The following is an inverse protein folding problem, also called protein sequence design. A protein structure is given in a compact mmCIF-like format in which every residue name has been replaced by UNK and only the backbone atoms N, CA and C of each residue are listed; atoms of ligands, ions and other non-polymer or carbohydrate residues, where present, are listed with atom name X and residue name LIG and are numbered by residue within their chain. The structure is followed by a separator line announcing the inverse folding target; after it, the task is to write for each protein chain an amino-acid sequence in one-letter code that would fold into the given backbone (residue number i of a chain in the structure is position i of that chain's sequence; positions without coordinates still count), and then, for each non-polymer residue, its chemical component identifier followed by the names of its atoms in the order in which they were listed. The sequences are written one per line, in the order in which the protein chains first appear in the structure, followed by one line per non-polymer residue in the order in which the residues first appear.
data_IF_431959307636
#
_entry.id   IF_431959307636
#
_cell.length_a   1.000
_cell.length_b   1.000
_cell.length_c   1.000
_cell.angle_alpha   90.00
_cell.angle_beta   90.00
_cell.angle_gamma   90.00
#
_symmetry.space_group_name_H-M   'P 1'
#
loop_
_entity.id
_entity.type
_entity.pdbx_description
1 polymer ?
#
# COMPACT_ATOMS: atom_id res chain seq x y z
N UNK A 1 -40.23 8.95 41.26
CA UNK A 1 -39.15 8.92 41.07
C UNK A 1 -38.27 10.22 41.14
N UNK A 2 -36.95 10.52 42.09
CA UNK A 2 -36.26 11.56 42.58
C UNK A 2 -35.02 11.04 41.82
N UNK A 3 -34.52 12.49 41.58
CA UNK A 3 -33.47 12.52 41.25
C UNK A 3 -31.94 12.18 41.83
N UNK A 4 -31.10 11.21 41.36
CA UNK A 4 -29.73 10.75 42.09
C UNK A 4 -29.28 11.43 43.22
N UNK A 5 -28.96 12.51 42.51
CA UNK A 5 -27.54 13.83 42.75
C UNK A 5 -27.99 14.09 44.19
N UNK A 6 -26.86 14.68 45.38
CA UNK A 6 -27.59 15.18 46.36
C UNK A 6 -28.15 16.75 46.30
N UNK A 7 -27.20 17.23 45.41
CA UNK A 7 -27.80 18.53 44.93
C UNK A 7 -28.30 18.83 43.29
N UNK A 8 -29.59 18.18 43.02
CA UNK A 8 -29.91 18.50 41.77
C UNK A 8 -29.85 19.35 40.94
N UNK A 9 -30.30 20.46 41.49
CA UNK A 9 -29.88 22.02 40.56
C UNK A 9 -28.41 22.16 40.32
N UNK A 10 -27.72 22.18 41.27
CA UNK A 10 -26.24 22.14 41.15
C UNK A 10 -26.05 20.92 39.69
N UNK A 11 -26.10 19.69 39.86
CA UNK A 11 -25.80 18.58 38.89
C UNK A 11 -26.59 19.57 37.47
N UNK A 12 -27.77 19.87 37.68
CA UNK A 12 -28.36 20.97 36.00
C UNK A 12 -28.29 21.86 35.79
N UNK A 13 -27.33 22.40 36.16
CA UNK A 13 -26.65 23.83 35.97
C UNK A 13 -25.33 23.30 35.18
N UNK A 14 -24.19 22.34 35.72
CA UNK A 14 -23.09 22.31 35.41
C UNK A 14 -23.34 21.28 34.46
N UNK A 15 -25.18 20.13 33.56
CA UNK A 15 -24.64 19.77 32.94
C UNK A 15 -25.37 20.64 31.47
N UNK A 16 -25.84 21.77 32.16
CA UNK A 16 -26.50 22.72 31.03
C UNK A 16 -25.15 23.41 31.10
N UNK A 17 -24.13 23.64 31.55
CA UNK A 17 -22.84 24.67 31.05
C UNK A 17 -22.49 23.41 29.71
N UNK A 18 -22.02 22.66 30.17
CA UNK A 18 -21.13 21.35 29.21
C UNK A 18 -21.96 21.32 28.24
N UNK A 19 -23.68 21.24 27.92
CA UNK A 19 -24.47 20.84 26.70
C UNK A 19 -24.20 22.62 25.68
N UNK A 20 -23.93 24.03 26.75
CA UNK A 20 -24.02 24.54 25.74
C UNK A 20 -22.33 25.14 25.43
N UNK A 21 -21.61 24.48 26.00
CA UNK A 21 -20.20 24.67 25.21
C UNK A 21 -19.94 23.80 24.57
N UNK A 22 -20.90 22.59 24.36
CA UNK A 22 -21.04 21.46 23.25
C UNK A 22 -21.51 22.18 22.21
N UNK A 23 -22.74 22.43 21.99
CA UNK A 23 -23.31 23.64 21.06
C UNK A 23 -22.59 24.81 20.82
N UNK A 24 -22.05 24.86 21.46
CA UNK A 24 -21.39 26.50 20.96
C UNK A 24 -19.51 25.60 20.09
N UNK A 25 -18.64 24.92 20.34
CA UNK A 25 -18.14 23.93 19.38
C UNK A 25 -18.44 23.60 18.49
N UNK A 26 -20.00 22.79 18.31
CA UNK A 26 -20.28 22.55 17.05
C UNK A 26 -20.78 23.62 16.19
N UNK A 27 -21.43 24.79 16.82
CA UNK A 27 -21.51 26.03 15.82
C UNK A 27 -20.36 26.99 15.60
N UNK A 28 -18.91 26.52 16.58
CA UNK A 28 -17.92 27.02 16.23
C UNK A 28 -16.90 25.87 14.89
N UNK A 29 -17.91 24.73 14.76
CA UNK A 29 -17.17 24.24 13.71
C UNK A 29 -18.33 24.70 12.59
N UNK A 30 -19.25 24.74 12.09
CA UNK A 30 -19.75 25.64 10.99
C UNK A 30 -19.38 26.59 10.52
N UNK A 31 -19.00 27.40 11.61
CA UNK A 31 -18.56 28.62 11.11
C UNK A 31 -16.89 28.81 10.91
N UNK A 32 -16.02 27.84 10.98
CA UNK A 32 -14.90 27.60 10.74
C UNK A 32 -14.70 27.04 9.40
N UNK A 33 -16.05 26.04 9.69
CA UNK A 33 -15.99 25.32 8.00
C UNK A 33 -16.19 26.49 6.83
N UNK A 34 -17.20 27.42 6.78
CA UNK A 34 -17.58 28.36 6.19
C UNK A 34 -16.99 29.37 5.77
N UNK A 35 -15.63 30.16 7.09
CA UNK A 35 -14.47 30.40 6.77
C UNK A 35 -13.59 29.99 6.44
N UNK A 36 -13.29 28.63 5.89
CA UNK A 36 -12.09 28.09 5.22
C UNK A 36 -10.80 28.15 6.58
N UNK A 37 -10.91 28.28 7.43
CA UNK A 37 -10.21 28.04 8.51
C UNK A 37 -9.04 26.96 8.35
N UNK A 38 -7.62 27.20 9.45
CA UNK A 38 -6.93 25.39 9.28
C UNK A 38 -7.65 24.54 10.23
N UNK A 39 -6.71 23.24 9.54
CA UNK A 39 -7.69 21.82 9.36
C UNK A 39 -7.58 21.56 11.04
N UNK A 40 -6.32 22.43 12.04
CA UNK A 40 -6.33 22.12 13.57
C UNK A 40 -7.61 23.10 14.26
N UNK A 41 -8.41 24.12 13.38
CA UNK A 41 -9.71 24.87 14.44
C UNK A 41 -10.99 23.52 14.25
N UNK A 42 -10.73 22.95 12.89
CA UNK A 42 -12.21 21.67 12.53
C UNK A 42 -11.84 20.89 14.14
N UNK A 43 -10.58 20.08 13.89
CA UNK A 43 -10.44 19.61 15.03
C UNK A 43 -11.02 19.62 16.13
N UNK A 44 -10.19 21.11 16.76
CA UNK A 44 -10.46 21.49 17.74
C UNK A 44 -11.99 22.38 18.21
N UNK A 45 -13.02 22.58 17.40
CA UNK A 45 -14.01 23.01 17.64
C UNK A 45 -15.15 22.14 17.64
N UNK A 46 -15.02 20.81 16.68
CA UNK A 46 -15.62 19.44 16.66
C UNK A 46 -15.16 18.74 17.78
N UNK A 47 -13.65 18.74 18.20
CA UNK A 47 -13.56 18.08 19.44
C UNK A 47 -14.21 18.47 20.81
N UNK A 48 -13.78 19.30 20.81
CA UNK A 48 -14.97 20.13 22.14
C UNK A 48 -16.13 19.97 21.84
N UNK A 49 -16.71 20.55 21.02
CA UNK A 49 -18.20 20.78 20.92
C UNK A 49 -18.95 19.06 21.07
N UNK A 50 -18.25 17.99 20.80
CA UNK A 50 -18.74 16.33 20.73
C UNK A 50 -18.27 15.79 21.91
N UNK A 51 -17.05 16.24 22.64
CA UNK A 51 -16.73 15.87 23.84
C UNK A 51 -18.05 16.48 24.81
N UNK A 52 -17.75 18.17 25.18
CA UNK A 52 -18.93 18.16 25.80
C UNK A 52 -20.14 18.21 25.75
N UNK A 53 -20.50 18.04 24.71
CA UNK A 53 -22.26 17.62 24.87
C UNK A 53 -22.31 16.17 25.72
N UNK A 54 -20.76 14.76 24.65
CA UNK A 54 -21.39 13.28 25.42
C UNK A 54 -21.24 13.30 26.70
N UNK A 55 -20.10 14.23 27.51
CA UNK A 55 -20.24 14.70 29.40
C UNK A 55 -21.44 15.17 29.91
N UNK A 56 -22.15 15.91 29.13
CA UNK A 56 -23.38 16.22 29.38
C UNK A 56 -24.37 15.22 29.47
N UNK A 57 -24.42 14.43 28.48
CA UNK A 57 -25.46 13.38 28.11
C UNK A 57 -24.84 12.35 29.45
N UNK A 58 -24.12 11.92 29.83
CA UNK A 58 -23.91 11.28 30.17
C UNK A 58 -23.61 11.62 32.10
N UNK A 59 -23.42 12.90 32.26
CA UNK A 59 -23.87 13.63 33.63
C UNK A 59 -25.29 13.47 33.93
N UNK A 60 -26.66 13.94 32.45
CA UNK A 60 -27.82 13.62 32.41
C UNK A 60 -28.17 12.24 33.29
N UNK A 61 -27.80 11.63 32.62
CA UNK A 61 -28.07 9.99 32.27
C UNK A 61 -28.01 9.43 34.09
N UNK A 62 -26.27 9.84 34.76
CA UNK A 62 -25.98 9.60 35.76
C UNK A 62 -26.18 9.78 36.85
N UNK A 63 -26.86 11.67 37.00
CA UNK A 63 -27.38 12.26 38.16
C UNK A 63 -28.14 12.60 38.07
N UNK A 64 -28.99 12.82 36.77
CA UNK A 64 -30.84 13.39 36.97
C UNK A 64 -31.93 12.43 36.92
N UNK A 65 -31.49 11.24 35.81
CA UNK A 65 -32.31 10.28 35.58
C UNK A 65 -32.50 9.45 36.81
N UNK A 66 -33.37 8.99 36.88
CA UNK A 66 -34.40 8.00 38.10
C UNK A 66 -33.58 6.59 37.94
N UNK A 67 -32.65 6.05 38.99
CA UNK A 67 -31.92 4.90 39.03
C UNK A 67 -32.82 3.84 39.55
N UNK A 68 -32.85 2.60 39.42
CA UNK A 68 -34.03 2.04 39.66
C UNK A 68 -33.56 0.37 39.27
N UNK A 69 -33.42 -0.64 40.19
CA UNK A 69 -33.67 -1.90 40.26
C UNK A 69 -35.14 -2.12 39.12
N UNK A 70 -34.15 -1.89 37.71
CA UNK A 70 -35.28 -2.30 36.83
C UNK A 70 -35.44 -3.63 36.86
N UNK A 71 -36.51 -4.27 36.92
CA UNK A 71 -36.51 -5.94 36.79
C UNK A 71 -37.59 -5.80 35.44
N UNK A 72 -37.12 -6.79 34.58
CA UNK A 72 -37.82 -7.18 32.88
C UNK A 72 -37.71 -8.50 32.99
N UNK A 73 -38.56 -9.39 33.43
CA UNK A 73 -38.74 -11.05 33.10
C UNK A 73 -38.18 -11.59 31.53
N UNK A 74 -36.88 -12.27 31.60
CA UNK A 74 -36.33 -12.62 30.12
C UNK A 74 -36.95 -13.95 29.73
N UNK A 75 -38.25 -13.58 28.70
CA UNK A 75 -39.02 -14.60 27.59
C UNK A 75 -37.82 -15.81 27.47
N UNK A 76 -37.99 -16.72 27.89
CA UNK A 76 -37.32 -17.85 27.59
C UNK A 76 -36.81 -18.08 25.63
N UNK A 77 -35.39 -17.97 25.62
CA UNK A 77 -35.18 -17.96 23.96
C UNK A 77 -35.62 -19.36 23.13
N UNK A 78 -36.19 -20.02 24.20
CA UNK A 78 -36.96 -21.42 23.10
C UNK A 78 -38.26 -21.08 23.14
N UNK A 79 -38.83 -20.98 22.08
CA UNK A 79 -39.84 -21.36 21.88
C UNK A 79 -41.01 -22.24 22.45
N UNK A 80 -42.00 -22.07 22.55
CA UNK A 80 -43.01 -23.48 23.04
C UNK A 80 -42.89 -24.67 22.30
N UNK A 81 -43.11 -25.52 22.85
CA UNK A 81 -42.75 -27.11 22.03
C UNK A 81 -43.96 -27.38 21.23
N UNK A 82 -44.98 -26.46 21.04
CA UNK A 82 -46.33 -26.53 20.41
C UNK A 82 -45.90 -25.33 19.28
N UNK A 83 -45.09 -24.36 19.34
CA UNK A 83 -44.46 -23.75 18.17
C UNK A 83 -43.34 -24.32 17.31
N UNK A 84 -42.73 -25.07 17.94
CA UNK A 84 -41.67 -26.22 17.32
C UNK A 84 -42.62 -27.45 16.63
N UNK A 85 -43.53 -27.70 17.17
CA UNK A 85 -44.37 -28.91 16.78
C UNK A 85 -44.94 -28.51 14.97
N UNK A 86 -45.33 -27.20 15.52
CA UNK A 86 -46.62 -26.37 14.63
C UNK A 86 -45.18 -26.16 13.16
N UNK A 87 -44.29 -25.56 13.67
CA UNK A 87 -43.32 -25.39 12.57
C UNK A 87 -42.95 -26.43 11.70
N UNK A 88 -42.48 -27.77 12.63
CA UNK A 88 -41.80 -28.99 12.72
C UNK A 88 -42.67 -29.74 11.45
N UNK A 89 -44.06 -29.60 11.33
CA UNK A 89 -45.27 -30.05 10.72
C UNK A 89 -45.37 -29.25 9.38
N UNK A 90 -45.19 -28.06 9.94
CA UNK A 90 -45.32 -26.98 8.37
C UNK A 90 -44.16 -27.78 7.46
N UNK A 91 -43.13 -27.20 8.00
CA UNK A 91 -41.97 -27.97 6.93
C UNK A 91 -42.07 -29.40 6.42
N UNK A 92 -42.31 -30.27 7.22
CA UNK A 92 -43.02 -32.08 7.06
C UNK A 92 -43.93 -31.66 5.62
N UNK A 93 -45.16 -31.08 6.05
CA UNK A 93 -45.73 -31.24 4.78
C UNK A 93 -45.99 -30.97 3.53
N UNK A 94 -44.80 -29.37 3.56
CA UNK A 94 -44.37 -28.30 2.30
C UNK A 94 -43.32 -29.30 2.04
N UNK A 95 -42.66 -29.80 2.64
CA UNK A 95 -41.21 -30.79 1.94
C UNK A 95 -41.53 -31.93 0.70
N UNK A 96 -42.53 -32.91 1.40
CA UNK A 96 -42.86 -33.91 0.72
C UNK A 96 -43.41 -34.00 -0.98
N UNK A 97 -43.28 -33.06 -1.71
CA UNK A 97 -43.43 -32.64 -2.40
C UNK A 97 -41.89 -32.13 -3.31
N UNK A 98 -41.09 -32.26 -2.76
CA UNK A 98 -39.84 -32.29 -3.34
C UNK A 98 -39.38 -33.89 -3.63
N UNK A 99 -39.30 -34.73 -2.62
CA UNK A 99 -38.90 -35.87 -2.12
C UNK A 99 -39.54 -36.92 -3.06
N UNK A 100 -40.53 -36.24 -4.08
CA UNK A 100 -41.36 -37.02 -4.91
C UNK A 100 -40.50 -37.22 -6.39
N UNK A 101 -40.44 -36.02 -6.90
CA UNK A 101 -39.80 -36.16 -7.93
C UNK A 101 -38.05 -35.52 -8.05
N UNK A 102 -37.48 -36.80 -7.48
CA UNK A 102 -36.33 -36.67 -7.09
C UNK A 102 -35.29 -36.91 -8.37
N UNK A 103 -35.52 -36.48 -9.99
CA UNK A 103 -34.91 -36.72 -10.85
C UNK A 103 -34.85 -34.82 -11.33
N UNK A 104 -35.84 -34.13 -11.16
CA UNK A 104 -35.96 -33.05 -11.00
C UNK A 104 -35.24 -32.20 -10.00
N UNK A 105 -35.72 -32.49 -8.89
CA UNK A 105 -34.51 -32.47 -7.69
C UNK A 105 -32.89 -32.22 -7.80
N UNK A 106 -32.39 -33.65 -8.36
CA UNK A 106 -31.46 -33.60 -8.65
C UNK A 106 -30.47 -33.36 -10.02
N UNK A 107 -31.36 -32.99 -10.63
CA UNK A 107 -30.89 -31.79 -12.29
C UNK A 107 -31.08 -30.13 -11.80
N UNK A 108 -32.40 -30.01 -10.78
CA UNK A 108 -32.03 -28.45 -10.62
C UNK A 108 -30.93 -28.56 -9.32
N UNK A 109 -30.26 -29.18 -8.32
CA UNK A 109 -29.39 -29.07 -7.65
C UNK A 109 -27.35 -29.56 -8.50
N UNK A 110 -28.17 -30.24 -9.65
CA UNK A 110 -26.64 -30.42 -10.20
C UNK A 110 -26.62 -28.63 -11.16
N UNK A 111 -27.74 -27.98 -11.60
CA UNK A 111 -27.85 -26.98 -12.65
C UNK A 111 -27.37 -25.89 -11.38
N UNK A 112 -27.94 -25.88 -10.12
CA UNK A 112 -27.40 -24.77 -8.97
C UNK A 112 -26.00 -24.95 -9.03
N UNK A 113 -25.45 -26.43 -8.56
CA UNK A 113 -24.10 -26.33 -8.12
C UNK A 113 -23.21 -25.75 -9.51
N UNK A 114 -23.67 -26.29 -10.69
CA UNK A 114 -22.94 -26.28 -12.00
C UNK A 114 -22.98 -24.14 -12.16
N UNK A 115 -23.93 -23.63 -11.68
CA UNK A 115 -24.23 -21.96 -11.84
C UNK A 115 -23.54 -20.92 -11.06
N UNK A 116 -23.65 -21.36 -9.63
CA UNK A 116 -22.67 -21.71 -8.65
C UNK A 116 -21.03 -21.73 -8.91
N UNK A 117 -20.20 -22.87 -9.05
CA UNK A 117 -19.13 -22.74 -9.91
C UNK A 117 -18.71 -21.79 -10.89
N UNK A 118 -19.57 -21.77 -12.14
CA UNK A 118 -19.50 -20.72 -12.96
C UNK A 118 -19.36 -19.63 -12.83
N UNK A 119 -20.33 -18.42 -11.80
CA UNK A 119 -20.64 -17.75 -11.33
C UNK A 119 -19.68 -17.21 -10.51
N UNK A 120 -18.89 -18.29 -9.94
CA UNK A 120 -17.52 -17.89 -9.35
C UNK A 120 -16.22 -17.54 -9.82
N UNK A 121 -16.10 -18.04 -11.21
CA UNK A 121 -15.20 -17.90 -12.30
C UNK A 121 -15.00 -16.28 -12.59
N UNK A 122 -15.81 -15.40 -12.70
CA UNK A 122 -15.78 -14.03 -12.83
C UNK A 122 -15.10 -13.52 -11.97
N UNK A 123 -15.85 -13.31 -10.61
CA UNK A 123 -15.11 -13.25 -8.97
C UNK A 123 -13.90 -13.51 -9.31
N UNK A 124 -13.60 -14.78 -9.30
CA UNK A 124 -11.60 -15.31 -9.15
C UNK A 124 -11.14 -14.98 -10.43
N UNK A 125 -11.52 -14.27 -11.29
CA UNK A 125 -10.24 -14.62 -12.80
C UNK A 125 -10.58 -12.58 -12.85
N UNK A 126 -11.55 -11.77 -12.45
CA UNK A 126 -11.85 -10.39 -12.53
C UNK A 126 -10.81 -10.08 -11.76
N UNK A 127 -10.24 -10.19 -11.31
CA UNK A 127 -8.51 -9.47 -10.46
C UNK A 127 -7.91 -8.74 -10.96
N UNK A 128 -7.67 -9.13 -12.50
CA UNK A 128 -6.64 -8.54 -13.42
C UNK A 128 -6.28 -9.24 -14.21
N UNK A 129 -5.53 -8.84 -15.61
CA UNK A 129 -4.39 -9.75 -15.95
C UNK A 129 -3.37 -10.79 -15.50
N UNK A 130 -2.95 -11.50 -16.37
CA UNK A 130 -1.89 -12.51 -15.91
C UNK A 130 -0.56 -11.78 -16.38
N UNK A 131 0.40 -11.66 -15.33
CA UNK A 131 1.39 -10.56 -15.42
C UNK A 131 2.56 -11.15 -16.34
N UNK A 132 2.12 -12.68 -17.14
CA UNK A 132 3.03 -13.22 -17.90
C UNK A 132 4.61 -12.65 -17.76
N UNK A 133 5.41 -12.11 -18.67
CA UNK A 133 6.94 -11.87 -18.51
C UNK A 133 7.28 -10.52 -17.95
N UNK A 134 6.19 -9.58 -17.85
CA UNK A 134 6.18 -8.03 -17.46
C UNK A 134 7.29 -7.98 -16.38
N UNK A 135 7.48 -8.90 -15.64
CA UNK A 135 8.43 -8.97 -14.54
C UNK A 135 9.96 -9.54 -14.58
N UNK A 136 10.36 -9.62 -16.12
CA UNK A 136 11.39 -10.38 -16.55
C UNK A 136 11.89 -8.95 -17.23
N UNK A 137 11.53 -8.01 -17.88
CA UNK A 137 11.73 -7.16 -19.09
C UNK A 137 11.79 -6.21 -18.50
N UNK A 138 12.84 -5.11 -18.80
CA UNK A 138 12.55 -3.51 -18.71
C UNK A 138 12.48 -2.83 -20.44
N UNK A 139 12.20 -1.87 -19.97
CA UNK A 139 12.13 -0.86 -21.63
C UNK A 139 14.02 -0.50 -21.98
N UNK A 140 14.98 -0.90 -21.09
CA UNK A 140 16.10 -0.75 -21.75
C UNK A 140 16.31 -1.92 -22.89
N UNK A 141 17.09 -1.19 -23.86
CA UNK A 141 17.18 -1.69 -25.37
C UNK A 141 18.85 -1.64 -25.92
N UNK A 142 19.15 -2.10 -26.51
CA UNK A 142 20.59 -1.94 -27.16
C UNK A 142 20.81 -0.62 -27.67
N UNK A 143 21.61 0.27 -27.68
CA UNK A 143 21.58 1.69 -28.38
C UNK A 143 20.49 2.84 -27.39
N UNK A 144 20.16 2.23 -26.44
CA UNK A 144 19.27 3.25 -25.53
C UNK A 144 19.69 4.43 -24.97
N UNK A 145 19.65 5.67 -24.90
CA UNK A 145 19.83 6.82 -24.35
C UNK A 145 19.81 6.93 -23.07
N UNK A 146 20.86 7.33 -22.56
CA UNK A 146 20.34 7.77 -20.89
C UNK A 146 19.86 8.81 -20.34
N UNK A 147 19.01 9.52 -20.13
CA UNK A 147 18.30 10.38 -19.83
C UNK A 147 17.68 10.64 -18.19
N UNK A 148 18.01 12.03 -17.96
CA UNK A 148 17.52 12.50 -16.31
C UNK A 148 16.09 12.42 -16.11
N UNK A 149 15.88 12.70 -14.81
CA UNK A 149 14.25 12.59 -15.24
C UNK A 149 13.59 13.88 -15.47
N UNK A 150 14.16 15.01 -15.98
CA UNK A 150 13.57 16.01 -17.16
C UNK A 150 13.83 15.62 -18.87
N UNK A 151 14.10 14.34 -18.66
CA UNK A 151 14.34 13.92 -20.39
C UNK A 151 15.75 14.39 -20.81
N UNK A 152 16.39 14.91 -20.56
CA UNK A 152 17.81 15.64 -21.02
C UNK A 152 18.85 14.36 -21.13
N UNK A 153 19.39 14.19 -22.23
CA UNK A 153 20.37 12.83 -22.44
C UNK A 153 21.43 13.13 -21.48
N UNK A 154 22.28 12.34 -21.14
CA UNK A 154 23.18 12.64 -20.02
C UNK A 154 24.72 12.45 -21.24
N UNK A 155 25.54 13.57 -20.60
CA UNK A 155 26.58 13.26 -21.68
C UNK A 155 27.86 13.10 -20.20
N UNK A 156 29.17 12.39 -20.52
CA UNK A 156 29.94 12.11 -19.53
C UNK A 156 30.63 13.66 -18.89
N UNK A 157 30.74 14.68 -19.19
CA UNK A 157 30.55 15.80 -18.47
C UNK A 157 29.56 16.33 -17.04
N UNK A 158 28.22 15.50 -17.27
CA UNK A 158 27.42 16.41 -16.46
C UNK A 158 27.30 15.36 -14.74
N UNK A 159 28.51 14.48 -14.78
CA UNK A 159 28.10 13.57 -13.84
C UNK A 159 29.50 13.48 -13.15
N UNK A 160 30.03 14.10 -11.77
CA UNK A 160 31.60 14.44 -11.23
C UNK A 160 31.84 13.24 -11.11
N UNK A 161 33.14 13.42 -10.58
CA UNK A 161 33.66 12.18 -9.88
C UNK A 161 33.31 12.08 -8.68
N UNK A 162 32.80 10.50 -8.41
CA UNK A 162 32.12 10.22 -7.05
C UNK A 162 30.86 10.97 -7.09
N UNK A 163 30.15 11.57 -8.68
CA UNK A 163 28.92 11.70 -8.76
C UNK A 163 27.70 10.56 -9.00
N UNK A 164 26.64 11.19 -8.90
CA UNK A 164 25.73 10.08 -8.63
C UNK A 164 24.17 10.73 -9.28
N UNK A 165 23.58 10.10 -10.77
CA UNK A 165 22.23 10.37 -11.10
C UNK A 165 21.35 9.44 -11.26
N UNK A 166 19.85 9.77 -11.15
CA UNK A 166 19.15 8.89 -12.37
C UNK A 166 19.04 8.46 -12.99
N UNK A 167 19.16 8.04 -14.13
CA UNK A 167 18.58 7.87 -15.25
C UNK A 167 17.64 6.81 -15.45
N UNK A 168 17.13 6.79 -17.09
CA UNK A 168 15.85 6.28 -17.58
C UNK A 168 15.99 6.16 -18.99
N UNK A 169 15.98 5.25 -19.58
CA UNK A 169 15.57 4.93 -21.34
C UNK A 169 14.86 6.08 -21.75
N UNK A 170 15.59 6.59 -22.70
CA UNK A 170 14.97 7.79 -23.17
C UNK A 170 13.50 7.66 -23.84
N UNK A 171 12.64 8.53 -23.45
CA UNK A 171 11.04 8.64 -23.78
C UNK A 171 10.45 7.76 -22.74
N UNK A 172 10.66 7.18 -21.69
CA UNK A 172 10.54 6.52 -20.52
C UNK A 172 10.22 6.96 -19.14
N UNK A 173 10.65 8.19 -18.85
CA UNK A 173 11.26 9.02 -17.64
C UNK A 173 10.01 9.76 -16.86
N UNK A 174 9.04 9.92 -18.08
CA UNK A 174 7.33 10.48 -17.61
C UNK A 174 6.46 8.89 -17.85
N UNK A 175 6.87 7.95 -17.25
CA UNK A 175 6.08 6.64 -17.74
C UNK A 175 5.84 6.41 -16.54
N UNK A 176 4.71 5.83 -16.01
CA UNK A 176 4.38 4.70 -14.71
C UNK A 176 5.34 3.48 -14.75
N UNK A 177 5.33 3.22 -16.16
CA UNK A 177 6.50 1.57 -16.68
C UNK A 177 7.86 2.13 -15.67
N UNK A 178 8.21 3.00 -16.49
CA UNK A 178 9.45 3.73 -16.31
C UNK A 178 9.83 4.28 -14.94
N UNK A 179 9.47 5.11 -14.37
CA UNK A 179 8.73 5.09 -12.88
C UNK A 179 8.98 3.77 -12.08
N UNK A 180 8.45 2.62 -12.13
CA UNK A 180 8.60 1.76 -12.09
C UNK A 180 9.76 0.40 -11.83
N UNK A 181 10.17 0.38 -12.90
CA UNK A 181 10.68 -0.71 -13.26
C UNK A 181 12.20 -0.13 -13.97
N UNK A 182 12.56 0.73 -14.50
CA UNK A 182 13.57 1.31 -14.91
C UNK A 182 14.46 2.54 -14.95
N UNK A 183 13.98 2.60 -13.73
CA UNK A 183 14.87 3.43 -13.12
C UNK A 183 16.26 3.09 -12.38
N UNK A 184 17.37 3.66 -13.17
CA UNK A 184 18.50 2.97 -12.94
C UNK A 184 19.36 4.46 -12.40
N UNK A 185 20.68 3.72 -11.64
CA UNK A 185 21.02 4.92 -10.64
C UNK A 185 22.85 5.05 -11.40
N UNK A 186 23.13 5.85 -12.25
CA UNK A 186 24.53 6.25 -12.62
C UNK A 186 25.05 6.95 -11.67
N UNK A 187 26.41 6.01 -11.34
CA UNK A 187 27.33 6.14 -10.81
C UNK A 187 28.78 6.62 -11.64
N UNK A 188 29.27 7.60 -11.08
CA UNK A 188 30.71 7.55 -11.60
C UNK A 188 31.87 7.32 -10.67
N UNK A 189 32.49 6.47 -10.69
CA UNK A 189 33.48 5.84 -9.54
C UNK A 189 34.78 6.84 -9.26
N UNK A 190 34.95 7.10 -8.14
CA UNK A 190 36.49 7.59 -7.77
C UNK A 190 37.13 6.78 -8.06
N UNK A 191 37.17 5.40 -7.56
CA UNK A 191 37.92 3.88 -7.91
C UNK A 191 38.08 3.70 -8.97
N UNK A 192 39.08 4.12 -9.61
CA UNK A 192 40.13 3.55 -10.74
C UNK A 192 40.63 2.11 -10.83
N UNK A 193 40.49 1.50 -12.23
CA UNK A 193 41.26 -0.10 -12.04
C UNK A 193 40.15 -1.01 -11.47
N UNK A 194 38.47 -0.86 -11.66
CA UNK A 194 37.49 -1.73 -10.93
C UNK A 194 37.23 -2.86 -12.39
N UNK A 195 36.82 -3.94 -11.88
CA UNK A 195 36.04 -5.51 -12.63
C UNK A 195 34.96 -5.49 -12.35
N UNK A 196 33.60 -5.52 -12.32
CA UNK A 196 32.16 -4.93 -11.41
C UNK A 196 31.83 -7.12 -11.37
N UNK A 197 32.18 -8.09 -12.14
CA UNK A 197 31.93 -9.06 -12.33
C UNK A 197 33.29 -9.81 -13.43
N UNK A 198 33.22 -10.96 -12.99
CA UNK A 198 33.96 -11.65 -14.72
C UNK A 198 33.14 -11.91 -15.53
N UNK A 199 33.62 -11.03 -16.86
CA UNK A 199 33.11 -11.00 -18.06
C UNK A 199 32.21 -9.87 -18.00
N UNK A 200 32.48 -9.09 -17.36
CA UNK A 200 31.83 -7.26 -17.89
C UNK A 200 32.58 -6.36 -17.69
N UNK A 201 34.10 -6.52 -18.25
CA UNK A 201 35.26 -5.55 -18.13
C UNK A 201 34.49 -4.49 -19.30
N UNK A 202 33.98 -4.74 -20.03
CA UNK A 202 33.57 -3.48 -20.82
C UNK A 202 31.88 -2.49 -20.55
N UNK A 203 31.82 -2.93 -19.74
CA UNK A 203 30.13 -2.48 -18.82
C UNK A 203 30.42 -0.64 -17.99
N UNK A 204 31.45 -1.19 -18.28
CA UNK A 204 31.58 0.50 -17.34
C UNK A 204 32.73 1.57 -17.81
N UNK A 205 32.47 2.10 -18.95
CA UNK A 205 33.37 2.69 -19.59
C UNK A 205 33.84 4.25 -19.00
N UNK A 206 34.79 4.73 -18.39
CA UNK A 206 35.64 5.40 -17.70
C UNK A 206 34.86 6.35 -16.18
N UNK A 207 35.19 5.04 -16.15
CA UNK A 207 34.67 5.06 -14.59
C UNK A 207 33.11 4.97 -14.34
N UNK A 208 32.10 5.05 -15.06
CA UNK A 208 31.00 4.98 -15.17
C UNK A 208 30.08 3.78 -15.26
N UNK A 209 29.59 3.33 -13.82
CA UNK A 209 28.84 2.22 -13.67
C UNK A 209 27.23 2.21 -13.88
N UNK A 210 25.88 1.76 -14.01
CA UNK A 210 25.15 1.81 -14.10
C UNK A 210 24.18 0.59 -13.13
N UNK A 211 23.70 0.56 -12.42
CA UNK A 211 22.57 -0.19 -11.63
C UNK A 211 21.40 0.15 -11.55
N UNK A 212 20.61 -1.52 -11.59
CA UNK A 212 19.16 -0.66 -11.14
C UNK A 212 18.90 -0.63 -9.54
N UNK A 213 18.07 0.98 -9.59
CA UNK A 213 17.50 1.42 -8.85
C UNK A 213 16.67 0.38 -7.86
N UNK A 214 16.12 -0.60 -8.54
CA UNK A 214 15.44 -1.14 -7.56
C UNK A 214 16.23 -2.51 -6.71
N UNK A 215 15.60 -2.41 -5.16
CA UNK A 215 16.20 -3.05 -4.18
C UNK A 215 15.97 -4.37 -4.36
N UNK A 216 16.72 -5.73 -4.76
CA UNK A 216 16.71 -6.89 -4.73
C UNK A 216 15.73 -7.89 -3.59
N UNK A 217 15.71 -6.70 -2.60
CA UNK A 217 14.98 -7.94 -1.13
C UNK A 217 13.20 -7.61 -1.62
N UNK A 218 13.12 -6.19 -1.43
CA UNK A 218 11.50 -5.46 -1.72
C UNK A 218 11.18 -5.03 -2.37
N UNK A 219 11.84 -4.12 -3.58
CA UNK A 219 11.94 -3.00 -4.63
C UNK A 219 11.30 -1.79 -4.22
N UNK A 220 12.50 -1.60 -3.02
CA UNK A 220 12.65 0.27 -2.79
C UNK A 220 13.51 0.35 -3.76
N UNK A 221 13.16 1.75 -4.16
CA UNK A 221 14.78 2.74 -4.77
C UNK A 221 15.51 2.85 -4.01
N UNK A 222 16.46 2.07 -4.41
CA UNK A 222 17.90 2.59 -4.04
C UNK A 222 19.00 3.68 -4.63
N UNK A 223 18.69 4.76 -3.34
CA UNK A 223 18.63 6.23 -3.75
C UNK A 223 20.04 6.65 -2.95
N UNK A 224 20.30 6.29 -2.38
CA UNK A 224 21.51 6.81 -0.87
C UNK A 224 22.94 6.05 -1.74
N UNK A 225 23.55 7.21 -1.44
CA UNK A 225 25.39 6.99 -2.40
C UNK A 225 25.74 7.25 -0.88
N UNK A 226 26.51 6.86 -0.46
CA UNK A 226 28.30 6.95 0.25
C UNK A 226 29.00 7.02 -0.79
N UNK A 227 29.88 7.97 -0.61
CA UNK A 227 30.58 8.68 -1.65
C UNK A 227 32.22 7.97 -1.53
N UNK A 228 32.33 8.04 -0.57
CA UNK A 228 34.11 7.69 0.24
C UNK A 228 33.84 5.94 0.18
N UNK A 229 33.20 5.03 0.73
CA UNK A 229 32.76 3.64 0.53
C UNK A 229 32.64 3.11 -0.52
N UNK A 230 32.09 4.12 -1.62
CA UNK A 230 30.91 3.56 -2.59
C UNK A 230 29.88 2.41 -2.67
N UNK A 231 29.67 3.11 -1.63
CA UNK A 231 28.20 2.10 -0.75
C UNK A 231 26.73 2.49 -1.34
N UNK A 232 26.36 2.23 -2.25
CA UNK A 232 24.55 2.07 -2.34
C UNK A 232 23.91 1.73 -1.11
N UNK A 233 22.85 2.70 -0.79
CA UNK A 233 21.53 1.98 0.67
C UNK A 233 20.26 2.42 0.03
N UNK A 234 20.04 1.27 0.64
CA UNK A 234 18.63 0.97 0.55
C UNK A 234 18.13 2.05 1.79
N UNK A 235 17.12 3.11 1.41
CA UNK A 235 16.79 3.56 2.63
C UNK A 235 15.48 2.40 3.29
N UNK A 236 14.77 1.81 3.02
CA UNK A 236 14.07 1.18 3.42
C UNK A 236 14.45 0.20 4.47
N UNK A 237 15.14 -0.98 4.38
CA UNK A 237 15.82 -1.66 5.15
C UNK A 237 17.06 -2.10 5.07
N UNK A 238 18.15 -0.54 4.68
CA UNK A 238 19.42 -0.47 5.01
C UNK A 238 20.19 -1.94 4.49
N UNK A 239 19.56 -2.32 3.42
CA UNK A 239 20.76 -3.18 2.72
C UNK A 239 21.84 -2.54 1.86
N UNK A 240 22.94 -2.99 2.21
CA UNK A 240 23.97 -1.82 1.57
C UNK A 240 24.61 -2.83 0.66
N UNK A 241 24.88 -1.94 -1.12
CA UNK A 241 25.72 -2.86 -1.84
C UNK A 241 26.74 -2.04 -2.70
N UNK A 242 27.83 -3.25 -2.13
CA UNK A 242 29.00 -2.56 -2.66
C UNK A 242 29.52 -2.26 -4.28
N UNK A 243 28.91 -1.27 -5.13
CA UNK A 243 29.51 -0.65 -6.30
C UNK A 243 30.59 -0.85 -7.13
N UNK A 244 31.59 -1.55 -6.12
CA UNK A 244 32.59 -1.75 -6.93
C UNK A 244 32.61 -3.14 -7.31
N UNK A 245 32.29 -4.47 -6.70
CA UNK A 245 32.24 -5.60 -6.94
C UNK A 245 30.89 -5.74 -7.66
N UNK A 246 30.05 -5.05 -8.29
CA UNK A 246 28.96 -5.66 -9.10
C UNK A 246 27.60 -5.16 -8.11
N UNK A 247 27.74 -4.57 -7.27
CA UNK A 247 26.73 -3.96 -6.30
C UNK A 247 26.15 -5.06 -5.37
N UNK A 248 27.40 -6.13 -4.74
CA UNK A 248 26.95 -6.95 -4.33
C UNK A 248 26.81 -6.51 -3.12
N UNK A 249 25.32 -7.35 -2.28
CA UNK A 249 24.97 -6.71 -1.32
C UNK A 249 26.13 -7.28 0.43
N UNK A 250 26.92 -6.40 1.01
CA UNK A 250 27.63 -6.36 2.07
C UNK A 250 26.98 -6.40 3.20
N UNK A 251 25.60 -5.92 3.57
CA UNK A 251 25.08 -6.07 4.67
C UNK A 251 23.49 -5.52 4.71
N UNK A 252 22.29 -5.82 5.12
CA UNK A 252 20.59 -5.88 5.46
C UNK A 252 20.13 -7.39 4.37
N UNK A 253 18.90 -7.03 4.56
CA UNK A 253 18.35 -8.64 3.82
C UNK A 253 18.37 -8.70 2.31
N UNK A 254 19.23 -7.71 1.91
CA UNK A 254 18.76 -8.03 -0.28
C UNK A 254 19.84 -9.46 -0.33
N UNK A 255 19.04 -10.47 -0.86
CA UNK A 255 19.64 -11.59 -0.83
C UNK A 255 20.91 -11.17 -2.50
N UNK A 256 20.73 -10.77 -2.62
CA UNK A 256 21.08 -10.77 -4.62
C UNK A 256 21.47 -9.36 -4.84
N UNK A 257 22.30 -9.29 -5.91
CA UNK A 257 23.62 -7.93 -6.54
C UNK A 257 22.21 -7.24 -7.13
N UNK A 258 22.85 -5.73 -7.27
CA UNK A 258 21.88 -5.01 -8.32
C UNK A 258 21.82 -5.54 -9.37
N UNK A 259 21.35 -5.80 -10.49
CA UNK A 259 21.40 -5.65 -12.08
C UNK A 259 22.12 -4.60 -12.71
N UNK A 260 23.26 -4.58 -13.22
CA UNK A 260 24.07 -3.64 -13.52
C UNK A 260 23.75 -4.07 -15.34
N UNK A 261 23.65 -2.24 -15.92
CA UNK A 261 23.62 -1.93 -17.01
C UNK A 261 24.32 -1.60 -17.69
N UNK A 262 24.91 -2.38 -19.26
CA UNK A 262 25.77 -2.70 -19.87
C UNK A 262 25.95 -1.41 -20.45
N UNK A 263 27.12 -0.05 -20.43
CA UNK A 263 27.22 1.38 -20.93
C UNK A 263 28.29 1.29 -22.16
N UNK A 264 28.09 2.16 -22.82
CA UNK A 264 28.90 2.54 -23.87
C UNK A 264 28.95 4.38 -23.63
N UNK A 265 29.76 4.92 -24.58
CA UNK A 265 30.13 6.28 -24.75
C UNK A 265 30.27 6.79 -26.04
N UNK A 266 29.38 7.28 -26.79
CA UNK A 266 28.91 7.59 -28.15
C UNK A 266 30.01 8.36 -28.78
N UNK A 267 30.20 8.69 -30.02
CA UNK A 267 30.87 9.65 -30.94
C UNK A 267 30.89 11.06 -30.29
N UNK A 268 29.78 11.12 -29.54
CA UNK A 268 29.26 12.96 -29.41
C UNK A 268 29.53 12.89 -27.48
N UNK A 269 30.01 12.02 -27.00
CA UNK A 269 30.22 11.68 -25.18
C UNK A 269 28.81 11.33 -24.71
N UNK A 270 27.98 11.17 -24.98
CA UNK A 270 26.37 10.54 -24.56
C UNK A 270 26.82 9.20 -24.03
N UNK A 271 26.03 8.93 -22.69
CA UNK A 271 26.19 7.95 -22.66
C UNK A 271 25.08 7.15 -23.17
N UNK A 272 24.84 5.69 -23.39
CA UNK A 272 23.78 4.75 -23.78
C UNK A 272 24.27 3.43 -23.38
N UNK A 273 23.30 2.67 -23.23
CA UNK A 273 23.19 1.21 -23.14
C UNK A 273 23.66 0.31 -24.01
N UNK A 274 24.72 -0.83 -24.03
CA UNK A 274 24.91 -1.24 -24.87
C UNK A 274 23.72 -2.69 -24.82
N UNK A 275 23.17 -3.11 -24.30
CA UNK A 275 22.04 -3.80 -23.96
C UNK A 275 20.86 -3.47 -22.94
N UNK A 276 19.78 -4.15 -22.68
CA UNK A 276 19.13 -3.97 -21.37
C UNK A 276 19.91 -4.89 -20.25
N UNK A 277 19.21 -5.09 -19.36
CA UNK A 277 19.66 -5.97 -18.24
C UNK A 277 19.72 -7.22 -18.54
N UNK A 278 20.95 -8.03 -18.31
CA UNK A 278 20.96 -9.23 -18.43
C UNK A 278 20.17 -10.47 -17.14
N UNK A 279 19.64 -9.70 -16.60
CA UNK A 279 18.88 -10.52 -15.61
C UNK A 279 17.52 -9.41 -15.09
N UNK A 280 16.68 -10.16 -14.97
CA UNK A 280 15.55 -9.12 -14.22
C UNK A 280 15.73 -8.24 -12.75
N UNK A 281 14.98 -7.09 -12.90
CA UNK A 281 15.32 -5.93 -12.26
C UNK A 281 14.26 -5.96 -10.38
N UNK A 282 14.94 -5.87 -9.97
CA UNK A 282 13.96 -5.73 -8.32
C UNK A 282 14.04 -7.15 -8.00
N UNK A 283 12.68 -7.19 -6.76
CA UNK A 283 12.73 -8.92 -5.79
C UNK A 283 12.95 -9.75 -6.88
N UNK A 284 12.99 -11.38 -5.68
CA UNK A 284 12.79 -12.21 -6.53
C UNK A 284 10.80 -12.52 -6.30
N UNK A 285 11.03 -13.16 -7.10
CA UNK A 285 9.47 -14.22 -7.94
C UNK A 285 9.69 -15.91 -8.26
N UNK A 286 8.55 -16.04 -8.04
CA UNK A 286 8.59 -17.58 -8.34
C UNK A 286 9.47 -18.47 -9.71
N UNK A 287 9.02 -17.65 -10.40
CA UNK A 287 9.27 -18.24 -11.82
C UNK A 287 10.44 -17.04 -12.33
N UNK A 288 11.40 -16.35 -11.51
CA UNK A 288 12.73 -15.74 -11.55
C UNK A 288 13.65 -16.65 -11.74
N UNK A 289 14.47 -16.56 -13.24
CA UNK A 289 15.67 -17.22 -14.01
C UNK A 289 16.54 -16.08 -14.07
#
# INVERSE_FOLDING_TARGET
MQPKAKNPKRAEALIAVMMLVGVAGLVGFGVAYIMVTPDWVYGLTLGIGTLSLGFGVTAWGKYLMPQGPFVEDRHPMRGTDEQRERFSAAIVQRGGILGRRKLLAGIGGLGMAVFGLIAAIPLLRSFGPLPQNTLSETNWKKNTLLVDSTGRAINVTDVAVGGVVTVYPEGRQNTDEGQAIDQTILIRLTTQDYITQPGRESWGPDGYVAYSKMCSHLGCPVGLYEQQLELLVCPCHQSMFDVTTGAEPIFGPAPRPLPQLPLFVDSKGFLRAQTGFDQPVGPGYWTRS
#
